data_IF_607077674055
#
_entry.id   IF_607077674055
#
_cell.length_a   1.000
_cell.length_b   1.000
_cell.length_c   1.000
_cell.angle_alpha   90.00
_cell.angle_beta   90.00
_cell.angle_gamma   90.00
#
_symmetry.space_group_name_H-M   'P 1'
#
loop_
_entity.id
_entity.type
_entity.pdbx_description
1 polymer ?
#
# COMPACT_ATOMS: atom_id res chain seq x y z
N UNK A 1 54.18 52.59 25.75
CA UNK A 1 54.30 51.69 24.25
C UNK A 1 54.83 50.05 24.77
N UNK A 2 55.50 49.58 25.50
CA UNK A 2 56.20 48.77 26.12
C UNK A 2 55.01 48.25 26.85
N UNK A 3 54.33 48.69 27.76
CA UNK A 3 53.41 47.79 28.57
C UNK A 3 51.83 47.38 28.11
N UNK A 4 51.53 48.51 27.24
CA UNK A 4 50.65 48.03 26.05
C UNK A 4 50.66 47.03 24.97
N UNK A 5 51.71 46.70 24.75
CA UNK A 5 52.37 45.60 23.97
C UNK A 5 52.37 44.42 24.88
N UNK A 6 53.26 44.18 26.00
CA UNK A 6 52.67 42.98 26.73
C UNK A 6 51.61 42.73 27.69
N UNK A 7 50.37 43.80 27.47
CA UNK A 7 49.39 43.08 27.44
C UNK A 7 48.22 42.63 26.53
N UNK A 8 48.88 43.01 25.44
CA UNK A 8 47.96 42.55 24.01
C UNK A 8 48.62 41.37 24.37
N UNK A 9 50.09 41.03 24.19
CA UNK A 9 50.30 39.71 24.61
C UNK A 9 49.88 38.80 25.34
N UNK A 10 50.04 39.08 26.57
CA UNK A 10 48.73 38.51 27.81
C UNK A 10 47.93 38.34 27.45
N UNK A 11 47.12 39.24 26.61
CA UNK A 11 45.44 38.53 26.40
C UNK A 11 45.42 37.28 25.10
N UNK A 12 46.71 37.63 24.20
CA UNK A 12 46.57 36.68 22.98
C UNK A 12 47.07 35.27 23.56
N UNK A 13 47.57 35.47 24.75
CA UNK A 13 48.34 33.98 25.22
C UNK A 13 46.78 33.30 25.97
N UNK A 14 45.59 34.08 26.72
CA UNK A 14 44.69 33.55 27.41
C UNK A 14 43.67 33.09 26.43
N UNK A 15 43.33 34.27 25.12
CA UNK A 15 42.36 33.82 23.89
C UNK A 15 43.22 32.65 23.66
N UNK A 16 44.41 32.00 23.00
CA UNK A 16 45.10 30.60 22.65
C UNK A 16 44.87 29.65 23.97
N UNK A 17 45.14 29.68 24.57
CA UNK A 17 44.46 28.74 25.66
C UNK A 17 43.22 28.15 26.07
N UNK A 18 42.68 29.27 25.66
CA UNK A 18 40.96 29.04 26.00
C UNK A 18 40.52 28.25 24.75
N UNK A 19 41.42 29.00 23.40
CA UNK A 19 40.77 27.82 21.94
C UNK A 19 41.42 26.26 22.27
N UNK A 20 42.64 26.62 22.89
CA UNK A 20 42.85 25.18 23.20
C UNK A 20 42.34 24.20 24.18
N UNK A 21 41.96 24.81 24.84
CA UNK A 21 41.00 24.17 26.01
C UNK A 21 39.72 23.57 25.13
N UNK A 22 38.82 24.38 24.47
CA UNK A 22 37.79 23.78 22.94
C UNK A 22 37.87 23.12 22.26
N UNK A 23 38.93 23.20 21.51
CA UNK A 23 39.63 21.90 20.37
C UNK A 23 38.88 20.34 20.56
N UNK A 24 39.20 20.00 21.62
CA UNK A 24 38.52 18.63 21.43
C UNK A 24 37.21 18.77 21.99
N UNK A 25 36.75 19.12 22.71
CA UNK A 25 35.26 19.32 23.19
C UNK A 25 34.29 19.65 21.54
N UNK A 26 34.96 20.81 21.21
CA UNK A 26 34.80 20.66 19.35
C UNK A 26 35.03 19.67 18.29
N UNK A 27 35.77 18.99 18.34
CA UNK A 27 35.84 18.13 17.67
C UNK A 27 35.14 16.86 17.86
N UNK A 28 34.95 16.31 19.12
CA UNK A 28 34.05 15.80 19.46
C UNK A 28 32.30 15.64 19.04
N UNK A 29 31.80 16.95 19.23
CA UNK A 29 30.64 17.62 19.38
C UNK A 29 30.32 17.64 17.60
N UNK A 30 31.47 17.66 16.86
CA UNK A 30 31.88 17.69 15.43
C UNK A 30 31.17 16.44 15.00
N UNK A 31 32.23 15.62 15.51
CA UNK A 31 32.51 13.77 15.00
C UNK A 31 30.99 13.79 15.69
N UNK A 32 30.07 13.51 16.92
CA UNK A 32 28.86 12.89 16.81
C UNK A 32 28.05 13.88 15.83
N UNK A 33 27.90 15.05 15.79
CA UNK A 33 26.92 15.83 14.56
C UNK A 33 27.30 15.08 13.43
N UNK A 34 28.44 15.10 12.86
CA UNK A 34 28.61 14.01 11.59
C UNK A 34 27.85 12.70 11.66
N UNK A 35 27.84 12.03 12.75
CA UNK A 35 27.62 10.89 12.47
C UNK A 35 25.87 10.65 12.56
N UNK A 36 25.39 11.25 13.71
CA UNK A 36 23.91 11.61 13.80
C UNK A 36 23.54 12.09 12.20
N UNK A 37 23.97 12.79 11.55
CA UNK A 37 23.61 13.21 10.23
C UNK A 37 23.39 12.38 9.34
N UNK A 38 24.85 11.35 9.61
CA UNK A 38 25.51 10.22 8.47
C UNK A 38 23.89 8.55 8.44
N UNK A 39 23.85 8.74 10.10
CA UNK A 39 22.50 7.97 10.23
C UNK A 39 21.02 8.42 9.73
N UNK A 40 20.72 10.26 10.06
CA UNK A 40 19.44 10.42 9.59
C UNK A 40 19.44 10.20 8.19
N UNK A 41 20.56 10.37 7.10
CA UNK A 41 20.21 10.35 5.97
C UNK A 41 20.37 8.92 5.38
N UNK A 42 20.60 8.10 6.00
CA UNK A 42 20.71 6.56 5.55
C UNK A 42 18.97 6.02 6.06
N UNK A 43 18.85 6.70 7.27
CA UNK A 43 17.23 6.22 7.87
C UNK A 43 16.17 6.82 6.59
N UNK A 44 16.37 8.33 6.04
CA UNK A 44 15.71 8.90 4.66
C UNK A 44 15.82 8.13 3.88
N UNK A 45 17.37 7.91 3.34
CA UNK A 45 17.10 6.83 2.38
C UNK A 45 15.96 5.41 2.34
N UNK A 46 16.37 4.54 3.06
CA UNK A 46 15.63 3.05 3.87
C UNK A 46 14.13 3.61 3.66
N UNK A 47 13.74 4.96 4.23
CA UNK A 47 12.13 5.38 4.43
C UNK A 47 11.66 5.07 2.90
N UNK A 48 12.48 5.55 2.12
CA UNK A 48 11.66 6.01 0.35
C UNK A 48 11.73 4.08 -0.02
N UNK A 49 12.97 3.24 0.39
CA UNK A 49 12.39 1.81 0.17
C UNK A 49 11.13 1.63 0.66
N UNK A 50 11.22 1.52 2.32
CA UNK A 50 9.95 1.13 2.91
C UNK A 50 8.50 1.66 2.33
N UNK A 51 8.34 2.80 2.08
CA UNK A 51 7.16 3.64 1.51
C UNK A 51 6.74 2.67 0.20
N UNK A 52 7.61 2.57 -0.64
CA UNK A 52 7.53 1.71 -1.90
C UNK A 52 6.91 0.31 -1.85
N UNK A 53 7.98 -0.64 -0.50
CA UNK A 53 7.46 -1.64 -0.40
C UNK A 53 5.74 -1.89 0.15
N UNK A 54 5.63 -0.66 1.36
CA UNK A 54 4.30 -0.25 1.77
C UNK A 54 3.54 0.09 0.43
N UNK A 55 3.38 0.58 -0.44
CA UNK A 55 2.67 1.42 -1.42
C UNK A 55 1.93 -0.17 -2.81
N UNK A 56 3.17 -1.21 -2.82
CA UNK A 56 3.17 -1.96 -3.72
C UNK A 56 2.50 -2.91 -2.82
N UNK A 57 2.53 -3.73 -1.69
CA UNK A 57 1.77 -4.04 -1.05
C UNK A 57 -0.13 -3.78 -0.88
N UNK A 58 -0.21 -2.26 -0.81
CA UNK A 58 -1.39 -1.75 -0.01
C UNK A 58 -2.13 -1.56 -1.72
N UNK A 59 -1.16 -1.87 -2.40
CA UNK A 59 -1.88 -1.26 -4.11
C UNK A 59 -3.62 -1.77 -4.46
N UNK A 60 -2.84 -3.45 -4.24
CA UNK A 60 -4.02 -4.43 -4.01
C UNK A 60 -5.55 -4.56 -3.20
N UNK A 61 -5.02 -3.23 -2.28
CA UNK A 61 -5.94 -3.23 -1.23
C UNK A 61 -6.37 -2.04 -1.67
N UNK A 62 -6.40 -1.42 -2.38
CA UNK A 62 -6.69 0.29 -2.67
C UNK A 62 -8.20 0.23 -2.84
N UNK A 63 -9.37 0.81 -2.43
CA UNK A 63 -10.58 0.96 -2.92
C UNK A 63 -11.20 0.77 -4.70
N UNK A 64 -10.14 1.85 -5.41
CA UNK A 64 -10.01 1.16 -6.44
C UNK A 64 -9.77 -0.21 -7.35
N UNK A 65 -8.67 -0.42 -6.99
CA UNK A 65 -8.12 -1.76 -7.08
C UNK A 65 -9.81 -3.16 -6.80
N UNK A 66 -9.82 -2.87 -5.31
CA UNK A 66 -10.82 -3.91 -5.27
C UNK A 66 -11.98 -3.80 -5.98
N UNK A 67 -12.90 -2.11 -6.05
CA UNK A 67 -14.23 -1.66 -7.36
C UNK A 67 -13.56 -2.35 -8.44
N UNK A 68 -12.24 -2.42 -8.82
CA UNK A 68 -12.04 -3.05 -10.39
C UNK A 68 -12.03 -4.48 -10.29
N UNK A 69 -11.88 -5.47 -9.52
CA UNK A 69 -11.64 -6.97 -9.00
C UNK A 69 -13.06 -7.11 -8.78
N UNK A 70 -13.85 -6.60 -8.18
CA UNK A 70 -15.35 -6.71 -8.20
C UNK A 70 -16.22 -6.55 -9.37
N UNK A 71 -15.65 -6.02 -10.43
CA UNK A 71 -15.82 -5.48 -11.68
C UNK A 71 -15.66 -6.59 -12.59
N UNK A 72 -14.70 -7.03 -12.20
CA UNK A 72 -14.24 -8.47 -13.21
C UNK A 72 -14.73 -9.56 -12.56
N UNK A 73 -15.19 -9.93 -11.35
CA UNK A 73 -15.76 -11.08 -10.73
C UNK A 73 -17.28 -10.66 -11.42
N UNK A 74 -18.11 -9.49 -11.73
CA UNK A 74 -19.15 -9.89 -12.23
C UNK A 74 -19.14 -10.45 -13.73
N UNK A 75 -18.03 -9.61 -14.39
CA UNK A 75 -18.41 -10.13 -15.90
C UNK A 75 -17.92 -11.70 -15.83
N UNK A 76 -16.58 -11.94 -15.18
CA UNK A 76 -16.65 -13.81 -15.39
C UNK A 76 -17.85 -14.36 -14.78
N UNK A 77 -18.42 -13.98 -13.75
CA UNK A 77 -19.73 -14.90 -13.18
C UNK A 77 -21.16 -14.19 -14.43
N UNK A 78 -21.01 -13.66 -15.11
CA UNK A 78 -22.09 -13.48 -16.01
C UNK A 78 -21.51 -14.54 -17.29
N UNK A 79 -20.31 -14.30 -18.06
CA UNK A 79 -19.65 -15.59 -18.89
C UNK A 79 -19.75 -16.67 -18.44
N UNK A 80 -19.46 -16.80 -17.52
CA UNK A 80 -19.72 -18.84 -17.06
C UNK A 80 -21.02 -18.64 -16.41
N UNK A 81 -21.78 -18.23 -16.19
CA UNK A 81 -23.66 -18.85 -16.54
C UNK A 81 -24.03 -18.85 -18.22
N UNK A 82 -23.37 -17.66 -18.97
CA UNK A 82 -24.02 -18.28 -20.96
C UNK A 82 -23.36 -19.23 -20.96
N UNK A 83 -21.94 -19.43 -20.25
CA UNK A 83 -21.19 -20.81 -20.87
C UNK A 83 -22.13 -21.68 -20.26
N UNK A 84 -22.56 -22.20 -19.32
CA UNK A 84 -23.73 -23.03 -18.72
C UNK A 84 -24.84 -22.65 -19.59
N UNK A 85 -25.48 -22.04 -19.33
CA UNK A 85 -26.24 -21.94 -20.79
C UNK A 85 -26.07 -22.71 -22.09
N UNK A 86 -25.27 -22.23 -22.52
CA UNK A 86 -24.60 -22.67 -24.19
C UNK A 86 -24.42 -24.03 -23.66
N UNK A 87 -23.62 -24.89 -22.97
CA UNK A 87 -23.56 -26.15 -22.56
C UNK A 87 -25.00 -26.77 -22.30
N UNK A 88 -25.84 -26.47 -21.76
CA UNK A 88 -27.01 -27.05 -21.19
C UNK A 88 -27.65 -27.30 -22.94
N UNK A 89 -27.83 -26.11 -23.71
CA UNK A 89 -28.13 -26.35 -24.92
C UNK A 89 -27.38 -27.22 -26.04
N UNK A 90 -26.09 -27.15 -25.72
CA UNK A 90 -25.42 -28.14 -26.68
C UNK A 90 -25.73 -29.47 -26.34
N UNK A 91 -26.05 -29.70 -25.19
CA UNK A 91 -26.80 -31.40 -24.81
C UNK A 91 -27.82 -32.06 -25.76
N UNK A 92 -27.52 -32.90 -26.02
CA UNK A 92 -28.22 -34.10 -27.43
C UNK A 92 -29.13 -34.37 -26.00
N UNK A 93 -30.41 -34.41 -26.33
CA UNK A 93 -31.10 -35.08 -25.71
C UNK A 93 -30.78 -37.03 -25.48
N UNK A 94 -30.23 -37.10 -24.40
CA UNK A 94 -30.45 -38.85 -24.09
C UNK A 94 -31.84 -39.10 -24.44
N UNK A 95 -32.15 -40.51 -24.77
CA UNK A 95 -33.40 -41.51 -25.31
C UNK A 95 -34.38 -41.07 -24.06
N UNK A 96 -33.38 -41.12 -23.00
CA UNK A 96 -35.03 -40.77 -21.66
C UNK A 96 -34.66 -39.37 -21.19
N UNK A 97 -35.92 -38.60 -21.83
CA UNK A 97 -36.10 -37.37 -21.00
C UNK A 97 -35.95 -36.64 -19.88
N UNK A 98 -34.73 -36.64 -19.44
CA UNK A 98 -34.39 -36.97 -17.82
C UNK A 98 -34.45 -34.91 -17.12
N UNK A 99 -36.09 -34.98 -16.89
CA UNK A 99 -36.22 -33.93 -15.91
C UNK A 99 -35.36 -33.51 -14.86
N UNK A 100 -34.19 -34.67 -14.46
CA UNK A 100 -33.23 -34.30 -13.06
C UNK A 100 -32.24 -33.42 -13.92
N UNK A 101 -31.80 -33.52 -15.38
CA UNK A 101 -30.77 -32.64 -15.63
C UNK A 101 -31.83 -31.25 -15.69
N UNK A 102 -32.57 -31.43 -16.12
CA UNK A 102 -33.19 -30.06 -16.31
C UNK A 102 -32.76 -28.89 -14.90
N UNK A 103 -33.57 -29.64 -14.05
CA UNK A 103 -33.71 -29.74 -12.53
C UNK A 103 -32.45 -29.09 -12.07
N UNK A 104 -31.42 -29.59 -12.15
CA UNK A 104 -29.93 -29.45 -11.71
C UNK A 104 -29.27 -27.95 -12.39
N UNK A 105 -29.75 -27.94 -13.79
CA UNK A 105 -29.07 -27.28 -14.43
C UNK A 105 -30.04 -25.95 -14.19
N UNK A 106 -31.35 -26.03 -13.83
CA UNK A 106 -32.03 -24.73 -13.58
C UNK A 106 -31.54 -24.10 -11.85
N UNK A 107 -30.93 -25.36 -11.16
CA UNK A 107 -30.31 -24.99 -9.66
C UNK A 107 -29.59 -24.23 -10.04
N UNK A 108 -28.30 -24.86 -10.84
CA UNK A 108 -26.94 -24.45 -10.99
C UNK A 108 -26.84 -22.55 -11.42
N UNK A 109 -27.63 -22.46 -12.55
CA UNK A 109 -28.03 -21.63 -12.96
C UNK A 109 -28.48 -20.51 -12.22
N UNK A 110 -29.67 -20.34 -11.27
CA UNK A 110 -29.89 -19.88 -10.13
C UNK A 110 -29.37 -19.64 -9.43
N UNK A 111 -28.44 -20.04 -8.86
CA UNK A 111 -27.25 -19.89 -8.00
C UNK A 111 -26.18 -18.76 -7.99
N UNK A 112 -25.63 -19.16 -9.57
CA UNK A 112 -24.56 -18.38 -10.30
C UNK A 112 -25.48 -17.15 -10.63
N UNK A 113 -26.91 -16.85 -11.52
CA UNK A 113 -27.35 -15.38 -11.38
C UNK A 113 -27.22 -14.86 -9.58
N UNK A 114 -27.82 -15.42 -9.20
CA UNK A 114 -27.90 -14.67 -7.69
C UNK A 114 -26.90 -14.18 -7.48
N UNK A 115 -25.52 -14.45 -7.47
CA UNK A 115 -24.25 -13.96 -7.13
C UNK A 115 -23.74 -13.50 -7.89
N UNK A 116 -23.99 -13.33 -9.51
CA UNK A 116 -23.99 -11.71 -10.07
C UNK A 116 -24.80 -10.55 -9.86
N UNK A 117 -25.88 -10.56 -9.06
CA UNK A 117 -26.92 -9.59 -8.92
C UNK A 117 -26.64 -9.03 -7.42
N UNK A 118 -26.26 -9.94 -6.38
CA UNK A 118 -25.63 -9.53 -5.51
C UNK A 118 -23.96 -8.97 -5.66
N UNK A 119 -23.31 -8.99 -6.47
CA UNK A 119 -22.52 -7.98 -7.02
C UNK A 119 -22.60 -7.08 -7.96
N UNK A 120 -23.42 -7.40 -9.01
CA UNK A 120 -23.99 -6.10 -9.26
C UNK A 120 -24.61 -4.83 -8.75
N UNK A 121 -25.25 -5.33 -7.54
CA UNK A 121 -26.44 -4.43 -6.75
C UNK A 121 -24.94 -3.70 -5.71
N UNK A 122 -24.09 -4.53 -5.44
CA UNK A 122 -22.62 -3.75 -4.84
C UNK A 122 -21.94 -3.14 -5.28
N UNK A 123 -21.71 -3.17 -6.59
CA UNK A 123 -21.06 -2.60 -8.04
C UNK A 123 -21.73 -0.81 -7.59
N UNK A 124 -23.28 -1.18 -8.61
CA UNK A 124 -23.97 -0.14 -7.96
C UNK A 124 -23.68 1.14 -6.67
N UNK A 125 -24.45 0.15 -5.41
CA UNK A 125 -23.93 0.79 -4.28
C UNK A 125 -22.60 1.62 -4.28
N UNK A 126 -21.63 1.04 -4.55
CA UNK A 126 -20.02 1.57 -4.59
C UNK A 126 -20.12 2.39 -5.12
N UNK A 127 -20.55 2.40 -6.43
CA UNK A 127 -20.62 3.74 -7.48
C UNK A 127 -21.08 4.84 -6.66
N UNK A 128 -22.64 4.57 -6.29
CA UNK A 128 -23.23 5.75 -5.48
C UNK A 128 -22.40 5.99 -4.11
N UNK A 129 -21.49 6.21 -3.45
CA UNK A 129 -20.89 5.83 -2.42
C UNK A 129 -21.24 5.19 -1.17
N UNK A 130 -22.07 4.46 -1.32
CA UNK A 130 -23.05 3.84 -0.60
C UNK A 130 -22.62 2.87 -0.14
N UNK A 131 -21.18 2.67 0.52
CA UNK A 131 -20.49 1.35 0.75
C UNK A 131 -20.67 2.03 2.52
N UNK A 132 -21.58 0.81 3.08
CA UNK A 132 -21.29 0.59 4.38
C UNK A 132 -20.57 -0.44 4.98
N UNK A 133 -19.17 -0.61 5.40
CA UNK A 133 -18.51 -1.60 5.83
C UNK A 133 -18.84 -2.27 7.19
N UNK A 134 -19.62 -3.31 7.70
CA UNK A 134 -20.00 -3.67 8.55
C UNK A 134 -18.63 -3.67 9.33
N UNK A 135 -18.58 -3.20 10.87
CA UNK A 135 -17.79 -3.30 11.85
C UNK A 135 -18.25 -4.43 12.46
N UNK A 136 -18.11 -5.58 12.35
CA UNK A 136 -18.26 -6.90 12.92
C UNK A 136 -16.45 -7.09 13.42
#
# INVERSE_FOLDING_TARGET
MYDAQAELGRANDSIAKHNLALQDGLYALRSETQTAFDQAKAFEARWKEVEKEQRDVYQRYTPQFLLMRLRHSITAQDDASEALVSAFNQQKPNADGSTKDADEFIKEFKEMRKIYHKRAMWDDRWSQGRVEWNDE
#
